data_IF_036007507030
#
_entry.id   IF_036007507030
#
_cell.length_a   1.000
_cell.length_b   1.000
_cell.length_c   1.000
_cell.angle_alpha   90.00
_cell.angle_beta   90.00
_cell.angle_gamma   90.00
#
_symmetry.space_group_name_H-M   'P 1'
#
loop_
_entity.id
_entity.type
_entity.pdbx_description
1 polymer ?
#
# COMPACT_ATOMS: atom_id res chain seq x y z
N UNK A 1 -18.74 -12.55 9.38
CA UNK A 1 -18.69 -13.31 11.16
C UNK A 1 -18.95 -15.05 10.88
N UNK A 2 -19.86 -15.25 10.90
CA UNK A 2 -20.52 -16.38 10.88
C UNK A 2 -19.61 -17.70 10.57
N UNK A 3 -19.29 -17.34 8.96
CA UNK A 3 -18.17 -18.12 7.94
C UNK A 3 -17.13 -17.76 8.51
N UNK A 4 -16.69 -16.41 9.10
CA UNK A 4 -14.96 -16.45 9.57
C UNK A 4 -14.84 -17.27 11.26
N UNK A 5 -16.02 -18.23 11.51
CA UNK A 5 -15.68 -18.06 12.92
C UNK A 5 -14.52 -19.95 13.31
N UNK A 6 -14.19 -20.37 12.07
CA UNK A 6 -13.55 -21.56 11.78
C UNK A 6 -12.12 -20.76 12.25
N UNK A 7 -11.74 -19.64 11.69
CA UNK A 7 -10.32 -19.12 11.74
C UNK A 7 -10.29 -17.98 13.13
N UNK A 8 -11.38 -17.84 13.55
CA UNK A 8 -11.59 -16.78 14.50
C UNK A 8 -11.22 -17.25 15.86
N UNK A 9 -12.36 -18.40 15.92
CA UNK A 9 -11.83 -19.53 16.94
C UNK A 9 -11.08 -20.72 17.14
N UNK A 10 -10.50 -20.86 16.27
CA UNK A 10 -9.69 -21.68 15.57
C UNK A 10 -8.58 -21.56 15.17
N UNK A 11 -7.20 -21.98 14.48
CA UNK A 11 -6.23 -21.83 13.76
C UNK A 11 -6.71 -22.22 12.10
N UNK A 12 -7.98 -22.63 11.78
CA UNK A 12 -8.45 -22.93 10.10
C UNK A 12 -8.11 -21.64 9.32
N UNK A 13 -8.15 -21.97 8.15
CA UNK A 13 -8.40 -20.90 7.28
C UNK A 13 -10.22 -20.86 6.30
N UNK A 14 -10.47 -19.47 5.85
CA UNK A 14 -11.34 -19.61 5.29
C UNK A 14 -11.92 -18.30 4.02
N UNK A 15 -11.78 -19.17 3.43
CA UNK A 15 -12.16 -18.28 1.90
C UNK A 15 -13.15 -17.86 1.50
N UNK A 16 -14.25 -16.89 1.15
CA UNK A 16 -15.63 -16.40 0.93
C UNK A 16 -15.34 -15.18 -0.22
N UNK A 17 -16.31 -15.65 -0.70
CA UNK A 17 -16.60 -15.06 -2.06
C UNK A 17 -18.39 -14.39 -1.84
N UNK A 18 -17.89 -13.02 -2.45
CA UNK A 18 -19.63 -11.87 -2.15
C UNK A 18 -19.11 -10.87 -3.52
N UNK A 19 -20.36 -10.67 -3.69
CA UNK A 19 -21.08 -9.21 -4.43
C UNK A 19 -20.82 -8.34 -3.75
N UNK A 20 -20.04 -6.90 -3.69
CA UNK A 20 -19.84 -5.66 -2.86
C UNK A 20 -20.48 -4.52 -3.76
N UNK A 21 -21.07 -3.44 -3.20
CA UNK A 21 -22.08 -2.54 -3.78
C UNK A 21 -21.28 -1.44 -3.13
N UNK A 22 -20.92 0.13 -3.59
CA UNK A 22 -21.13 1.39 -2.95
C UNK A 22 -21.51 2.07 -1.87
N UNK A 23 -22.91 1.08 -1.52
CA UNK A 23 -23.76 1.43 -0.09
C UNK A 23 -23.74 0.40 0.93
N UNK A 24 -21.89 -0.55 0.81
CA UNK A 24 -21.36 -0.85 1.51
C UNK A 24 -20.67 -0.52 2.23
N UNK A 25 -20.78 0.51 3.24
CA UNK A 25 -19.49 0.76 3.56
C UNK A 25 -18.74 0.32 5.10
N UNK A 26 -17.24 0.73 5.21
CA UNK A 26 -16.93 0.23 6.35
C UNK A 26 -16.11 -1.41 6.13
N UNK A 27 -16.75 -2.15 5.10
CA UNK A 27 -16.62 -3.42 4.97
C UNK A 27 -14.88 -3.95 5.60
N UNK A 28 -15.07 -4.99 6.63
CA UNK A 28 -14.10 -5.24 7.04
C UNK A 28 -13.69 -4.87 8.80
N UNK A 29 -14.73 -3.65 8.86
CA UNK A 29 -14.26 -3.19 10.41
C UNK A 29 -15.05 -4.38 11.58
N UNK A 30 -16.26 -3.94 11.01
CA UNK A 30 -16.75 -4.93 12.22
C UNK A 30 -16.47 -6.25 12.37
N UNK A 31 -15.76 -6.74 11.57
CA UNK A 31 -14.48 -8.01 11.61
C UNK A 31 -13.64 -8.19 12.26
N UNK A 32 -12.84 -6.98 11.57
CA UNK A 32 -11.99 -6.86 12.55
C UNK A 32 -11.77 -6.25 14.26
N UNK A 33 -12.59 -6.05 14.63
CA UNK A 33 -13.46 -5.47 15.82
C UNK A 33 -13.74 -7.07 16.81
N UNK A 34 -14.46 -7.59 15.66
CA UNK A 34 -14.99 -9.05 16.56
C UNK A 34 -13.15 -9.92 16.68
N UNK A 35 -12.37 -10.06 15.46
CA UNK A 35 -10.82 -10.89 15.60
C UNK A 35 -9.90 -10.46 16.54
N UNK A 36 -10.08 -9.33 16.95
CA UNK A 36 -9.42 -8.51 17.91
C UNK A 36 -10.34 -8.75 19.50
N UNK A 37 -11.45 -8.50 19.42
CA UNK A 37 -12.07 -8.98 20.80
C UNK A 37 -11.90 -10.20 21.38
N UNK A 38 -12.17 -11.36 20.03
CA UNK A 38 -11.53 -12.78 20.66
C UNK A 38 -10.19 -13.24 20.88
N UNK A 39 -9.91 -12.93 20.07
CA UNK A 39 -7.65 -13.41 19.68
C UNK A 39 -6.91 -12.65 20.39
N UNK A 40 -7.37 -11.40 21.03
CA UNK A 40 -6.48 -9.98 22.07
C UNK A 40 -4.92 -9.86 21.56
N UNK A 41 -4.14 -10.54 21.78
CA UNK A 41 -2.76 -10.42 21.48
C UNK A 41 -2.33 -11.62 20.45
N UNK A 42 -3.57 -12.59 20.54
CA UNK A 42 -3.02 -13.55 19.78
C UNK A 42 -3.65 -13.76 18.66
N UNK A 43 -2.48 -12.77 17.56
CA UNK A 43 -2.98 -12.57 16.02
C UNK A 43 -3.48 -13.82 15.47
N UNK A 44 -4.60 -13.53 14.49
CA UNK A 44 -4.84 -14.67 13.36
C UNK A 44 -3.73 -14.52 12.31
N UNK A 45 -3.62 -16.30 12.25
CA UNK A 45 -2.09 -16.24 11.50
C UNK A 45 -2.47 -15.60 9.80
N UNK A 46 -1.34 -15.38 8.90
CA UNK A 46 -1.49 -14.60 8.04
C UNK A 46 -2.31 -15.51 6.80
N UNK A 47 -3.32 -14.36 6.46
CA UNK A 47 -4.14 -14.77 5.34
C UNK A 47 -5.18 -15.90 5.88
N UNK A 48 -5.33 -16.17 7.46
CA UNK A 48 -6.59 -16.69 7.92
C UNK A 48 -8.21 -16.39 7.55
N UNK A 49 -8.58 -15.63 7.48
CA UNK A 49 -9.85 -15.02 6.45
C UNK A 49 -9.44 -13.90 5.28
N UNK A 50 -9.99 -15.00 3.91
CA UNK A 50 -9.57 -14.02 2.46
C UNK A 50 -11.38 -13.88 1.80
N UNK A 51 -11.16 -13.07 1.80
CA UNK A 51 -12.76 -12.33 1.34
C UNK A 51 -12.41 -11.79 -0.22
N UNK A 52 -12.96 -12.24 -1.17
CA UNK A 52 -12.89 -12.15 -2.58
C UNK A 52 -13.92 -11.52 -2.70
N UNK A 53 -14.82 -9.87 -3.70
CA UNK A 53 -15.52 -9.25 -3.45
C UNK A 53 -15.48 -9.08 -5.15
N UNK A 54 -16.73 -8.57 -5.93
CA UNK A 54 -17.05 -8.31 -6.93
C UNK A 54 -17.91 -7.02 -6.82
N UNK A 55 -17.67 -6.39 -7.74
CA UNK A 55 -18.05 -4.66 -7.65
C UNK A 55 -17.38 -3.32 -7.03
N UNK A 56 -18.32 -2.24 -6.81
CA UNK A 56 -17.43 -1.08 -6.50
C UNK A 56 -18.06 -0.79 -4.82
N UNK A 57 -16.55 -1.18 -3.75
CA UNK A 57 -16.57 -1.22 -2.44
C UNK A 57 -16.67 0.36 -2.35
N UNK A 58 -17.80 0.55 -1.31
CA UNK A 58 -18.27 1.45 -0.49
C UNK A 58 -17.31 2.57 0.13
N UNK A 59 -17.41 3.25 0.95
CA UNK A 59 -16.79 4.30 1.50
C UNK A 59 -15.65 3.45 2.96
N UNK A 60 -14.44 3.57 3.02
CA UNK A 60 -13.80 3.67 4.27
C UNK A 60 -13.71 1.51 4.65
N UNK A 61 -13.42 1.04 3.19
CA UNK A 61 -13.22 -0.41 2.70
C UNK A 61 -12.41 -0.67 3.35
N UNK A 62 -12.49 -1.75 4.39
CA UNK A 62 -10.62 -2.18 4.68
C UNK A 62 -10.21 -1.42 5.94
N UNK A 63 -11.07 0.21 6.54
CA UNK A 63 -10.83 0.69 7.40
C UNK A 63 -10.65 -0.33 8.58
N UNK A 64 -9.16 -0.01 9.31
CA UNK A 64 -9.03 -0.56 10.70
C UNK A 64 -8.73 -2.37 10.82
N UNK A 65 -8.33 -2.59 9.47
CA UNK A 65 -8.08 -3.99 9.02
C UNK A 65 -7.12 -4.54 10.04
N UNK A 66 -7.57 -5.68 10.73
CA UNK A 66 -6.71 -6.16 11.76
C UNK A 66 -5.69 -7.64 10.65
N UNK A 67 -4.54 -7.89 11.62
CA UNK A 67 -3.71 -8.58 10.82
C UNK A 67 -4.92 -10.20 10.87
N UNK A 68 -4.20 -10.93 9.69
CA UNK A 68 -4.73 -12.16 9.10
C UNK A 68 -5.81 -12.09 8.35
N UNK A 69 -6.65 -10.80 8.01
CA UNK A 69 -7.68 -10.80 7.07
C UNK A 69 -6.91 -10.06 5.90
N UNK A 70 -7.85 -10.66 4.76
CA UNK A 70 -6.91 -10.47 3.62
C UNK A 70 -8.65 -10.02 2.81
N UNK A 71 -8.73 -8.62 1.88
CA UNK A 71 -9.52 -8.40 1.12
C UNK A 71 -9.17 -8.06 0.55
N UNK A 72 -9.93 -8.30 -0.95
CA UNK A 72 -10.00 -8.37 -2.28
C UNK A 72 -11.03 -8.30 -3.40
N UNK A 73 -11.22 -7.26 -3.86
CA UNK A 73 -12.23 -6.73 -5.17
C UNK A 73 -11.59 -6.80 -6.25
N UNK A 74 -12.94 -7.34 -6.96
CA UNK A 74 -12.44 -7.25 -8.77
C UNK A 74 -13.39 -6.38 -8.86
N UNK A 75 -12.60 -5.00 -8.87
CA UNK A 75 -13.85 -3.62 -9.34
C UNK A 75 -12.82 -2.41 -8.81
N UNK A 76 -13.43 -1.97 -7.73
CA UNK A 76 -13.16 -0.55 -7.89
C UNK A 76 -13.92 -0.16 -6.08
N UNK A 77 -13.37 1.28 -5.52
CA UNK A 77 -13.39 1.63 -4.43
C UNK A 77 -13.58 2.62 -4.25
N UNK A 78 -14.36 3.66 -3.09
CA UNK A 78 -14.57 4.69 -2.50
C UNK A 78 -13.45 5.40 -2.09
N UNK A 79 -13.76 6.55 -1.27
CA UNK A 79 -12.59 7.16 -0.34
C UNK A 79 -12.16 6.27 1.01
N UNK A 80 -11.25 6.39 1.34
CA UNK A 80 -10.69 6.27 2.49
C UNK A 80 -10.39 4.60 2.34
N UNK A 81 -10.24 4.04 1.47
CA UNK A 81 -9.78 2.61 1.41
C UNK A 81 -8.41 2.62 2.67
N UNK A 82 -8.38 1.38 3.36
CA UNK A 82 -7.36 1.12 4.47
C UNK A 82 -7.01 2.14 5.30
N UNK A 83 -8.27 3.37 5.35
CA UNK A 83 -8.28 4.26 6.73
C UNK A 83 -7.66 3.18 8.06
N UNK A 84 -6.62 3.78 8.90
CA UNK A 84 -5.86 3.38 10.04
C UNK A 84 -5.85 1.46 9.47
N UNK A 85 -5.24 1.23 8.70
CA UNK A 85 -5.02 -0.39 8.62
C UNK A 85 -4.13 -0.50 9.58
N UNK A 86 -4.62 -2.02 10.49
CA UNK A 86 -3.39 -2.38 11.26
C UNK A 86 -2.89 -3.28 11.07
N UNK A 87 -3.20 -4.53 9.79
CA UNK A 87 -2.23 -5.19 9.66
C UNK A 87 -3.28 -6.31 9.17
N UNK A 88 -4.11 -5.97 8.38
CA UNK A 88 -4.41 -7.06 7.10
C UNK A 88 -3.96 -6.63 6.03
N UNK A 89 -4.28 -7.64 4.56
CA UNK A 89 -3.92 -7.02 3.59
C UNK A 89 -5.46 -6.48 2.87
N UNK A 90 -5.24 -5.78 1.88
CA UNK A 90 -6.03 -4.81 0.77
C UNK A 90 -5.38 -5.09 -0.49
N UNK A 91 -6.38 -5.80 -1.73
CA UNK A 91 -5.75 -6.09 -2.61
C UNK A 91 -7.12 -5.55 -3.41
N UNK A 92 -7.37 -4.35 -4.68
CA UNK A 92 -7.61 -4.16 -5.32
C UNK A 92 -7.24 -3.75 -7.10
N UNK A 93 -8.49 -4.59 -8.04
CA UNK A 93 -7.95 -4.70 -9.45
C UNK A 93 -8.89 -4.45 -10.51
N UNK A 94 -8.31 -3.52 -11.24
CA UNK A 94 -9.80 -4.20 -12.47
C UNK A 94 -10.38 -5.27 -12.83
N UNK A 95 -11.98 -5.42 -13.08
CA UNK A 95 -12.69 -6.59 -13.69
C UNK A 95 -11.36 -6.80 -14.69
N UNK A 96 -11.14 -8.45 -15.03
CA UNK A 96 -10.51 -9.23 -15.63
C UNK A 96 -11.04 -8.74 -17.35
N UNK A 97 -11.96 -8.45 -17.21
CA UNK A 97 -12.84 -8.15 -18.77
C UNK A 97 -12.73 -6.24 -18.96
N UNK A 98 -12.19 -5.74 -18.40
CA UNK A 98 -11.47 -4.28 -18.53
C UNK A 98 -11.15 -4.42 -19.75
N UNK A 99 -11.36 -2.94 -20.74
CA UNK A 99 -10.79 -3.10 -21.94
C UNK A 99 -9.94 -1.40 -21.75
N UNK A 100 -9.75 -1.00 -20.12
CA UNK A 100 -8.82 0.04 -20.81
C UNK A 100 -7.50 -0.31 -19.85
N UNK A 101 -7.00 0.59 -19.52
CA UNK A 101 -5.39 0.40 -19.13
C UNK A 101 -5.46 0.99 -17.62
N UNK A 102 -5.17 -0.15 -16.45
CA UNK A 102 -5.24 0.14 -14.90
C UNK A 102 -4.82 0.93 -14.89
N UNK A 103 -3.20 1.33 -15.14
CA UNK A 103 -2.10 2.54 -14.82
C UNK A 103 -3.33 4.05 -14.97
N UNK A 104 -4.03 4.28 -16.70
CA UNK A 104 -4.14 5.53 -16.56
C UNK A 104 -5.72 5.84 -16.06
N UNK A 105 -6.26 4.58 -15.15
CA UNK A 105 -7.55 4.85 -14.25
C UNK A 105 -7.92 4.96 -13.04
N UNK A 106 -8.67 5.92 -12.25
CA UNK A 106 -8.58 5.60 -11.24
C UNK A 106 -9.31 4.62 -10.28
N UNK A 107 -8.78 3.79 -9.41
CA UNK A 107 -9.25 2.40 -8.96
C UNK A 107 -9.82 2.56 -7.32
N UNK A 108 -9.21 3.54 -6.76
CA UNK A 108 -10.34 3.95 -5.33
C UNK A 108 -9.61 5.55 -5.03
N UNK A 109 -10.82 5.94 -4.59
CA UNK A 109 -10.85 7.27 -4.23
C UNK A 109 -9.73 8.28 -3.18
N UNK A 110 -10.00 9.63 -2.59
CA UNK A 110 -9.22 9.90 -2.20
C UNK A 110 -8.79 9.34 -0.48
N UNK A 111 -7.65 9.37 -0.11
CA UNK A 111 -7.65 9.47 1.70
C UNK A 111 -7.05 8.06 1.56
N UNK A 112 -6.29 7.31 0.62
CA UNK A 112 -6.12 5.64 0.69
C UNK A 112 -5.56 5.50 1.63
N UNK A 113 -5.06 4.63 2.64
CA UNK A 113 -4.43 4.14 3.69
C UNK A 113 -4.13 5.59 4.57
N UNK A 114 -4.96 6.56 4.91
CA UNK A 114 -4.41 7.25 5.58
C UNK A 114 -4.37 6.96 7.26
N UNK A 115 -3.25 7.42 8.29
CA UNK A 115 -3.62 6.78 9.38
C UNK A 115 -2.87 5.62 9.57
N UNK A 116 -2.52 4.58 8.81
CA UNK A 116 -2.24 3.59 8.42
C UNK A 116 -0.77 3.12 9.20
N UNK A 117 -1.18 1.55 10.43
CA UNK A 117 -0.16 1.78 11.34
C UNK A 117 0.65 0.49 10.98
N UNK A 118 0.08 -0.38 9.71
CA UNK A 118 0.31 -1.79 9.58
C UNK A 118 -0.10 -2.40 8.65
N UNK A 119 0.37 -3.41 8.24
CA UNK A 119 -0.79 -3.92 6.91
C UNK A 119 0.04 -4.05 5.55
N UNK A 120 -0.87 -4.45 4.68
CA UNK A 120 -0.22 -4.62 3.10
C UNK A 120 -1.30 -3.71 2.31
N UNK A 121 -1.01 -3.10 0.80
CA UNK A 121 -1.97 -2.57 0.24
C UNK A 121 -1.68 -2.16 -1.05
N UNK A 122 -2.20 -3.18 -2.46
CA UNK A 122 -1.83 -3.80 -3.28
C UNK A 122 -2.87 -2.92 -4.39
N UNK A 123 -2.69 -1.78 -5.15
CA UNK A 123 -3.99 -1.13 -6.03
C UNK A 123 -3.17 -0.79 -7.36
N UNK A 124 -4.08 -2.04 -8.14
CA UNK A 124 -3.72 -1.86 -9.84
C UNK A 124 -4.75 -0.66 -10.28
N UNK A 125 -4.18 0.31 -10.37
CA UNK A 125 -4.88 1.60 -10.80
C UNK A 125 -4.20 2.70 -9.94
N UNK A 126 -4.55 3.84 -10.25
CA UNK A 126 -4.61 5.22 -9.77
C UNK A 126 -5.43 5.75 -8.50
N UNK A 127 -4.77 6.03 -7.82
CA UNK A 127 -5.35 6.52 -6.77
C UNK A 127 -5.97 8.11 -6.69
N UNK A 128 -6.89 8.48 -6.31
CA UNK A 128 -6.82 10.01 -6.01
C UNK A 128 -6.07 10.75 -5.18
N UNK A 129 -6.39 11.63 -4.20
CA UNK A 129 -5.44 12.83 -3.50
C UNK A 129 -5.38 12.19 -2.13
N UNK A 130 -4.22 12.39 -1.48
CA UNK A 130 -3.86 12.21 -0.12
C UNK A 130 -3.78 10.50 -0.04
N UNK A 131 -3.04 9.88 -0.56
CA UNK A 131 -2.67 8.70 -0.24
C UNK A 131 -1.91 8.41 0.37
N UNK A 132 -1.77 7.53 1.42
CA UNK A 132 -0.99 7.25 2.46
C UNK A 132 -0.50 8.39 3.60
N UNK A 133 -1.31 9.28 4.01
CA UNK A 133 -0.75 10.70 4.54
C UNK A 133 -1.62 10.32 5.96
N UNK A 134 -0.03 10.23 6.91
CA UNK A 134 0.15 9.45 8.18
C UNK A 134 0.23 8.51 8.27
N UNK A 135 1.06 7.60 7.03
CA UNK A 135 1.16 6.51 7.01
C UNK A 135 2.69 6.39 8.32
N UNK A 136 2.60 5.37 9.14
CA UNK A 136 3.33 4.89 9.96
C UNK A 136 4.22 3.32 10.11
N UNK A 137 3.04 3.06 8.96
CA UNK A 137 3.63 1.62 9.07
C UNK A 137 3.19 0.26 7.96
N UNK A 138 2.20 1.03 7.17
CA UNK A 138 1.26 0.22 6.17
C UNK A 138 2.64 0.41 4.56
N UNK A 139 2.86 -0.86 4.04
CA UNK A 139 3.26 -1.03 3.15
C UNK A 139 2.24 -0.98 1.75
N UNK A 140 2.44 -0.06 0.86
CA UNK A 140 1.24 0.10 -0.03
C UNK A 140 2.44 0.07 -1.10
N UNK A 141 1.76 -0.23 -2.61
CA UNK A 141 1.97 -0.23 -4.15
C UNK A 141 0.52 0.42 -4.75
N UNK A 142 1.05 1.15 -5.47
CA UNK A 142 -0.20 1.79 -6.51
C UNK A 142 0.29 2.02 -7.35
N UNK A 143 -0.34 2.28 -8.77
CA UNK A 143 -0.15 2.98 -9.87
C UNK A 143 0.14 4.32 -10.02
N UNK A 144 -0.28 5.16 -9.19
CA UNK A 144 0.27 6.52 -9.87
C UNK A 144 -1.26 7.52 -8.76
N UNK A 145 -0.92 8.60 -7.94
CA UNK A 145 -1.29 8.99 -7.16
C UNK A 145 -1.33 10.84 -7.12
N UNK A 146 -2.65 11.50 -6.65
CA UNK A 146 -3.35 12.73 -7.00
C UNK A 146 -2.21 13.42 -5.77
N UNK A 147 -2.61 14.42 -5.84
CA UNK A 147 -2.04 15.58 -4.91
C UNK A 147 -1.70 15.06 -3.49
N UNK A 148 -0.59 15.53 -2.63
CA UNK A 148 -0.36 15.77 -1.24
C UNK A 148 -0.18 13.93 -0.66
N UNK A 149 -0.12 12.67 -1.80
CA UNK A 149 0.64 11.94 -1.64
C UNK A 149 1.99 11.28 -0.98
N UNK A 150 1.67 10.70 0.86
CA UNK A 150 2.58 10.38 1.33
C UNK A 150 3.07 11.31 2.75
N UNK A 151 2.14 12.72 2.62
CA UNK A 151 2.41 13.78 3.32
C UNK A 151 2.12 13.54 5.00
N UNK A 152 3.48 13.95 5.58
CA UNK A 152 3.50 13.78 7.00
C UNK A 152 3.70 12.10 7.45
N UNK A 153 4.02 11.40 6.33
CA UNK A 153 4.59 9.83 6.56
C UNK A 153 5.44 9.54 7.59
N UNK A 154 5.11 8.74 8.45
CA UNK A 154 6.16 8.73 10.02
C UNK A 154 6.86 7.27 9.70
N UNK A 155 6.59 6.77 8.66
CA UNK A 155 7.11 5.03 8.82
C UNK A 155 6.51 4.65 7.71
N UNK A 156 6.60 2.88 7.02
CA UNK A 156 6.17 1.97 6.27
C UNK A 156 6.96 2.24 5.13
N UNK A 157 6.44 1.57 3.73
CA UNK A 157 6.79 1.81 2.28
C UNK A 157 5.51 1.96 1.81
N UNK A 158 5.48 2.82 0.21
CA UNK A 158 4.80 3.24 -0.47
C UNK A 158 5.78 2.57 -2.06
N UNK A 159 5.35 2.42 -3.00
CA UNK A 159 5.49 2.16 -3.86
C UNK A 159 4.55 2.73 -5.20
N UNK A 160 4.89 3.57 -6.08
CA UNK A 160 4.33 4.63 -7.00
C UNK A 160 4.84 3.94 -8.93
N UNK A 161 4.30 3.43 -9.29
CA UNK A 161 4.56 3.20 -10.29
C UNK A 161 4.33 3.83 -11.65
N UNK A 162 3.88 5.00 -11.05
CA UNK A 162 3.07 6.41 -12.36
C UNK A 162 3.64 7.69 -11.64
N UNK A 163 2.50 8.57 -12.14
CA UNK A 163 3.05 9.95 -11.71
C UNK A 163 2.47 10.32 -10.57
N UNK A 164 2.73 11.00 -9.50
CA UNK A 164 2.65 11.46 -8.36
C UNK A 164 1.97 12.91 -8.51
N UNK A 165 0.90 13.74 -7.19
CA UNK A 165 0.44 14.85 -7.61
C UNK A 165 1.31 16.13 -7.14
N UNK A 166 0.79 17.36 -6.93
CA UNK A 166 2.12 18.26 -6.19
C UNK A 166 1.73 17.78 -4.72
N UNK A 167 2.54 18.62 -3.72
CA UNK A 167 2.99 18.34 -2.49
C UNK A 167 3.63 17.16 -1.68
N UNK A 168 3.91 16.04 -2.83
CA UNK A 168 4.27 14.87 -2.28
C UNK A 168 5.38 14.69 -1.42
N UNK A 169 5.06 14.27 -0.52
CA UNK A 169 6.08 13.81 0.29
C UNK A 169 6.25 15.22 1.36
N UNK A 170 5.11 16.24 1.39
CA UNK A 170 5.20 17.27 2.10
C UNK A 170 4.92 16.66 3.94
N UNK A 171 6.22 17.23 4.60
CA UNK A 171 5.82 16.72 5.72
C UNK A 171 6.60 15.65 6.43
N UNK A 172 6.92 15.17 5.05
CA UNK A 172 7.11 13.19 5.44
C UNK A 172 8.56 13.55 6.44
N UNK A 173 8.34 12.42 7.68
CA UNK A 173 9.06 12.51 8.61
C UNK A 173 9.79 11.24 8.93
N UNK A 174 9.28 9.93 7.69
CA UNK A 174 9.84 8.72 8.34
C UNK A 174 9.14 7.87 7.22
N UNK A 175 9.90 6.72 6.99
CA UNK A 175 9.38 5.84 6.31
C UNK A 175 10.10 6.02 4.55
N UNK A 176 9.75 5.39 3.73
CA UNK A 176 10.79 5.20 2.19
C UNK A 176 9.37 5.16 1.55
N UNK A 177 9.54 5.92 0.44
CA UNK A 177 8.68 6.23 -1.00
C UNK A 177 9.63 5.91 -2.24
N UNK A 178 9.08 4.48 -3.31
CA UNK A 178 9.79 4.57 -4.36
C UNK A 178 9.22 4.78 -5.43
N UNK A 179 9.62 5.83 -6.27
CA UNK A 179 8.30 6.23 -7.27
C UNK A 179 9.16 6.33 -8.40
N UNK A 180 8.40 5.38 -9.21
CA UNK A 180 8.78 4.89 -10.91
C UNK A 180 8.63 6.21 -11.71
N UNK A 181 9.77 7.09 -12.19
CA UNK A 181 9.97 8.37 -12.79
C UNK A 181 10.54 8.82 -14.33
N UNK A 182 10.22 7.79 -15.16
CA UNK A 182 10.91 7.81 -16.56
C UNK A 182 11.00 9.16 -16.54
N UNK A 183 10.15 10.33 -16.30
CA UNK A 183 9.55 11.37 -17.30
C UNK A 183 10.52 12.22 -16.58
N UNK A 184 11.04 11.88 -15.17
CA UNK A 184 11.57 12.85 -14.41
C UNK A 184 10.61 14.27 -14.08
N UNK A 185 9.68 14.02 -13.61
CA UNK A 185 8.50 14.65 -13.01
C UNK A 185 8.52 15.02 -11.67
N UNK A 186 9.05 14.14 -10.88
CA UNK A 186 8.56 13.91 -9.50
C UNK A 186 9.73 15.10 -9.08
N UNK A 187 10.74 15.61 -9.30
CA UNK A 187 11.02 16.99 -8.76
C UNK A 187 10.38 17.94 -8.84
N UNK A 188 9.65 18.19 -9.70
CA UNK A 188 8.87 19.30 -9.79
C UNK A 188 7.53 19.34 -9.07
N UNK A 189 7.39 17.80 -8.74
CA UNK A 189 5.73 17.50 -7.75
C UNK A 189 5.90 17.51 -6.50
N UNK A 190 7.31 17.06 -5.90
CA UNK A 190 7.97 17.07 -4.51
C UNK A 190 7.94 18.42 -3.57
N UNK A 191 7.67 18.20 -2.47
CA UNK A 191 8.32 19.10 -1.92
C UNK A 191 9.26 18.95 -1.20
N UNK A 192 10.62 19.52 -1.68
CA UNK A 192 12.15 19.02 -1.39
C UNK A 192 12.21 19.99 -0.02
N UNK A 193 11.73 20.40 0.90
CA UNK A 193 12.37 20.85 2.20
C UNK A 193 12.64 19.92 3.27
N UNK A 194 12.06 18.60 3.30
CA UNK A 194 11.72 17.90 4.42
C UNK A 194 12.60 16.36 3.40
N UNK A 195 12.79 16.57 2.78
CA UNK A 195 12.82 15.12 1.65
C UNK A 195 13.96 14.65 0.84
N UNK A 196 14.94 14.06 0.74
CA UNK A 196 16.00 13.94 -0.27
C UNK A 196 15.32 12.88 -1.67
N UNK A 197 15.57 12.75 -2.61
CA UNK A 197 15.96 11.96 -3.68
C UNK A 197 17.23 11.01 -4.08
N UNK A 198 16.98 9.78 -3.64
CA UNK A 198 18.18 9.05 -3.14
C UNK A 198 18.61 8.05 -4.44
N UNK A 199 19.60 7.29 -5.01
CA UNK A 199 19.74 6.23 -5.65
C UNK A 199 19.32 4.81 -5.13
N UNK A 200 18.71 3.98 -5.81
CA UNK A 200 18.75 2.81 -4.99
C UNK A 200 19.83 2.07 -5.20
N UNK A 201 19.88 1.68 -3.62
CA UNK A 201 20.82 0.52 -3.01
C UNK A 201 20.27 -0.44 -2.85
N UNK A 202 21.43 -1.69 -3.06
CA UNK A 202 21.24 -3.03 -3.26
C UNK A 202 20.02 -3.59 -2.10
N UNK A 203 19.68 -2.71 -0.59
CA UNK A 203 19.01 -3.25 -0.02
C UNK A 203 17.44 -3.02 -0.93
N UNK A 204 17.74 -1.59 -1.28
CA UNK A 204 16.08 -0.50 -1.49
C UNK A 204 16.10 -1.87 -2.56
N UNK A 205 16.42 -2.14 -3.70
CA UNK A 205 16.31 -2.79 -5.03
C UNK A 205 16.00 -4.27 -4.53
N UNK A 206 16.38 -4.92 -3.64
CA UNK A 206 15.62 -5.89 -2.78
C UNK A 206 14.17 -5.83 -2.60
N UNK A 207 13.77 -4.84 -1.68
CA UNK A 207 12.63 -4.66 -1.10
C UNK A 207 11.82 -4.43 -2.55
N UNK A 208 12.27 -3.47 -2.95
CA UNK A 208 11.56 -3.22 -4.64
C UNK A 208 10.51 -4.17 -5.66
N UNK A 209 11.77 -5.06 -5.42
CA UNK A 209 11.73 -6.25 -6.48
C UNK A 209 10.75 -7.16 -5.96
N UNK A 210 10.61 -7.74 -4.58
CA UNK A 210 9.87 -8.46 -3.28
C UNK A 210 7.90 -7.97 -4.10
N UNK A 211 8.59 -6.46 -3.63
CA UNK A 211 6.72 -5.50 -3.46
C UNK A 211 6.40 -5.24 -4.92
N UNK A 212 7.11 -5.71 -5.86
CA UNK A 212 6.52 -5.13 -7.16
C UNK A 212 6.20 -6.93 -7.90
N UNK A 213 6.89 -7.89 -7.18
CA UNK A 213 6.78 -9.14 -8.01
C UNK A 213 5.31 -9.52 -6.50
N UNK A 214 5.17 -8.87 -5.64
CA UNK A 214 3.64 -9.59 -4.78
C UNK A 214 2.67 -8.65 -5.85
N UNK A 215 2.44 -7.66 -5.76
CA UNK A 215 1.73 -6.89 -6.71
C UNK A 215 1.55 -6.80 -7.67
N UNK A 216 2.32 -7.85 -8.57
CA UNK A 216 2.28 -8.23 -10.27
C UNK A 216 1.22 -9.51 -9.80
N UNK A 217 1.57 -10.64 -8.87
CA UNK A 217 1.09 -11.95 -8.07
C UNK A 217 -0.83 -11.33 -7.54
N UNK A 218 -0.75 -10.40 -6.91
CA UNK A 218 -1.91 -9.88 -6.00
C UNK A 218 -2.76 -9.54 -7.47
N UNK A 219 -2.12 -8.32 -7.72
CA UNK A 219 -2.75 -7.85 -8.67
C UNK A 219 -3.01 -8.28 -10.27
N UNK A 220 -2.19 -8.95 -10.95
CA UNK A 220 -1.98 -9.41 -12.28
C UNK A 220 -1.79 -7.89 -13.13
N UNK A 221 -1.19 -6.74 -12.24
CA UNK A 221 -0.60 -5.79 -12.87
C UNK A 221 0.49 -5.28 -14.38
N UNK A 222 -0.30 -4.86 -15.04
CA UNK A 222 0.23 -4.88 -16.27
C UNK A 222 2.03 -4.47 -16.70
N UNK A 223 1.68 -3.19 -15.58
CA UNK A 223 3.02 -2.55 -15.72
C UNK A 223 4.01 -2.45 -14.79
N UNK A 224 3.47 -3.58 -13.80
CA UNK A 224 4.47 -4.32 -12.51
C UNK A 224 5.10 -5.83 -13.50
N UNK A 225 4.19 -6.36 -14.26
CA UNK A 225 4.85 -7.34 -15.13
C UNK A 225 5.69 -6.94 -16.17
N UNK A 226 5.68 -5.37 -16.53
CA UNK A 226 6.47 -5.24 -17.47
C UNK A 226 7.97 -4.68 -17.12
N UNK A 227 8.21 -3.63 -15.98
CA UNK A 227 9.24 -3.41 -15.29
C UNK A 227 9.96 -4.53 -14.75
N UNK A 228 9.28 -5.44 -14.20
CA UNK A 228 9.71 -6.62 -13.92
C UNK A 228 10.39 -7.66 -14.34
N UNK A 229 9.76 -7.63 -16.20
CA UNK A 229 10.34 -8.15 -17.16
C UNK A 229 11.14 -7.60 -17.71
N UNK A 230 12.11 -6.63 -17.64
CA UNK A 230 13.04 -5.44 -17.76
C UNK A 230 14.14 -5.10 -16.59
N UNK A 231 13.54 -5.56 -15.84
CA UNK A 231 14.40 -5.24 -14.47
C UNK A 231 15.57 -4.36 -14.41
N UNK A 232 16.14 -4.65 -15.17
CA UNK A 232 17.72 -3.76 -15.06
C UNK A 232 17.95 -2.52 -15.59
N UNK A 233 16.85 -2.68 -16.89
CA UNK A 233 16.64 -1.12 -17.44
C UNK A 233 15.94 -0.50 -17.03
N UNK A 234 14.83 -0.53 -15.84
CA UNK A 234 13.77 -0.21 -15.56
C UNK A 234 13.65 0.40 -14.04
N UNK A 235 14.85 -0.35 -13.13
CA UNK A 235 15.70 0.38 -12.22
C UNK A 235 16.24 1.60 -11.95
N UNK A 236 16.49 1.34 -12.94
CA UNK A 236 17.37 3.18 -13.37
C UNK A 236 16.28 4.43 -13.41
N UNK A 237 14.77 3.97 -13.67
CA UNK A 237 14.11 4.71 -13.46
C UNK A 237 13.22 5.13 -11.80
N UNK A 238 13.68 4.51 -10.91
CA UNK A 238 13.51 4.37 -9.68
C UNK A 238 14.14 5.32 -8.68
N UNK A 239 13.26 6.43 -7.78
CA UNK A 239 13.88 7.23 -7.40
C UNK A 239 13.47 6.49 -5.61
N UNK A 240 14.36 6.53 -4.93
CA UNK A 240 14.02 6.23 -3.30
C UNK A 240 13.75 7.84 -2.78
N UNK A 241 12.84 8.12 -2.13
CA UNK A 241 12.25 9.02 -1.69
C UNK A 241 12.53 8.88 -0.39
N UNK A 242 13.08 9.83 0.16
CA UNK A 242 13.85 9.54 2.47
C UNK A 242 13.59 11.05 2.43
N UNK A 243 13.07 11.38 3.99
CA UNK A 243 13.49 12.18 4.77
C UNK A 243 14.70 12.47 5.28
N UNK A 244 15.05 13.72 5.38
CA UNK A 244 16.65 14.34 5.74
C UNK A 244 16.88 13.87 6.04
N UNK A 245 15.65 13.72 7.85
CA UNK A 245 16.18 13.23 9.36
C UNK A 245 16.42 11.71 9.50
N UNK A 246 15.61 10.87 8.59
CA UNK A 246 15.51 9.76 8.43
C UNK A 246 16.95 9.27 8.56
N UNK A 247 17.63 9.83 7.10
CA UNK A 247 18.94 9.56 6.52
C UNK A 247 19.97 9.75 7.64
N UNK A 248 19.95 10.64 8.23
CA UNK A 248 21.05 11.51 8.98
C UNK A 248 20.92 10.65 10.43
N UNK A 249 19.76 9.82 10.85
CA UNK A 249 19.83 8.59 11.63
C UNK A 249 20.49 7.59 11.40
N UNK A 250 20.18 7.02 10.27
CA UNK A 250 20.93 5.80 9.30
C UNK A 250 22.28 6.15 9.26
N UNK A 251 22.70 7.08 8.99
CA UNK A 251 24.23 7.02 8.65
C UNK A 251 25.07 6.74 9.81
N UNK A 252 24.55 8.07 10.89
CA UNK A 252 24.87 7.73 12.36
C UNK A 252 25.29 6.37 12.91
N UNK A 253 23.82 5.90 12.77
CA UNK A 253 23.74 4.19 13.21
C UNK A 253 24.77 3.36 12.15
N UNK A 254 24.79 3.58 11.02
CA UNK A 254 25.58 2.81 10.17
C UNK A 254 27.14 3.65 10.89
N UNK A 255 27.67 4.42 10.62
CA UNK A 255 29.27 4.67 11.37
C UNK A 255 29.25 4.13 12.83
N UNK A 256 28.46 4.32 13.57
CA UNK A 256 28.76 3.58 14.83
C UNK A 256 29.03 1.96 14.88
N UNK A 257 27.96 1.66 14.09
CA UNK A 257 28.76 -0.23 13.76
C UNK A 257 29.55 -0.45 13.10
N UNK A 258 30.38 0.25 11.91
CA UNK A 258 31.57 0.16 11.52
C UNK A 258 32.57 0.80 12.55
N UNK A 259 32.27 1.78 13.46
CA UNK A 259 33.62 1.84 14.64
C UNK A 259 33.64 0.42 15.88
N UNK A 260 32.59 0.10 15.51
CA UNK A 260 32.35 -1.37 16.95
C UNK A 260 32.88 -2.51 16.00
N UNK A 261 33.32 -2.65 14.78
CA UNK A 261 33.19 -3.77 14.25
C UNK A 261 35.10 -3.94 13.71
#
# INVERSE_FOLDING_TARGET
IAQSKVAIEGNGKVKIESAISNVDRTVGAMLSSHVVKTRGKNNLIEDAIHIDFKGSAGQSFGAFLAKGITLSVEGDANDYVGKGLSGGRIIIYPPKNSTFIAQDEIIAGNVCGYGATGGEMYLSGCVAERFCVRNSGLIAVVEGVGDHGCEYMTGGRTVILGEVGRNFGAGMSGGIAYVYNPHLTLQSRANPSMIDFDPMDDESQKELLDLLTKHAEFTGSPIAKQILGNWNAELAHFVKVMPKALKEVLEAQNKQLLEAS
#
